data_IF_032957592211
#
_entry.id   IF_032957592211
#
_cell.length_a   1.000
_cell.length_b   1.000
_cell.length_c   1.000
_cell.angle_alpha   90.00
_cell.angle_beta   90.00
_cell.angle_gamma   90.00
#
_symmetry.space_group_name_H-M   'P 1'
#
loop_
_entity.id
_entity.type
_entity.pdbx_description
1 polymer ?
#
# COMPACT_ATOMS: atom_id res chain seq x y z
N UNK A 1 -6.58 -12.38 -15.59
CA UNK A 1 -5.26 -12.25 -15.22
C UNK A 1 -4.28 -13.03 -15.49
N UNK A 2 -3.26 -13.32 -15.79
CA UNK A 2 -2.20 -14.71 -16.11
C UNK A 2 -2.25 -15.33 -15.50
N UNK A 3 -1.50 -14.99 -13.88
CA UNK A 3 -1.29 -15.39 -12.70
C UNK A 3 -2.51 -16.09 -12.29
N UNK A 4 -4.16 -16.22 -12.57
CA UNK A 4 -4.84 -17.02 -12.08
C UNK A 4 -4.73 -18.35 -12.63
N UNK A 5 -5.11 -17.96 -14.03
CA UNK A 5 -4.91 -18.90 -14.89
C UNK A 5 -3.41 -20.15 -14.64
N UNK A 6 -2.76 -19.63 -14.03
CA UNK A 6 -1.33 -20.04 -14.15
C UNK A 6 -2.05 -21.11 -12.16
N UNK A 7 -2.41 -20.94 -11.34
CA UNK A 7 -3.40 -21.27 -10.56
C UNK A 7 -2.89 -20.55 -9.22
N UNK A 8 -2.14 -18.91 -9.16
CA UNK A 8 -2.33 -18.59 -7.98
C UNK A 8 -3.30 -17.88 -7.95
N UNK A 9 -3.53 -17.52 -6.44
CA UNK A 9 -4.99 -16.76 -6.17
C UNK A 9 -4.56 -15.66 -4.91
N UNK A 10 -2.97 -15.78 -4.74
CA UNK A 10 -2.50 -14.07 -4.13
C UNK A 10 -2.07 -13.20 -4.74
N UNK A 11 -2.26 -12.45 -4.74
CA UNK A 11 -0.74 -11.17 -5.28
C UNK A 11 -0.25 -10.68 -4.03
N UNK A 12 1.08 -10.26 -4.22
CA UNK A 12 1.83 -9.18 -2.81
C UNK A 12 1.73 -7.95 -3.57
N UNK A 13 0.69 -6.74 -4.07
CA UNK A 13 0.66 -6.06 -4.09
C UNK A 13 -0.76 -5.37 -4.35
N UNK A 14 -1.03 -3.94 -4.85
CA UNK A 14 0.27 -3.29 -5.37
C UNK A 14 1.04 -2.57 -4.16
N UNK A 15 2.05 -2.08 -4.51
CA UNK A 15 3.08 -1.11 -3.45
C UNK A 15 2.85 0.40 -3.22
N UNK A 16 2.14 0.55 -1.97
CA UNK A 16 1.28 1.95 -1.53
C UNK A 16 2.43 2.87 -0.97
N UNK A 17 3.27 2.35 -0.85
CA UNK A 17 4.77 3.42 -0.47
C UNK A 17 5.10 4.06 -1.23
N UNK A 18 5.67 5.66 -0.71
CA UNK A 18 5.66 7.10 -1.35
C UNK A 18 7.37 6.81 -1.84
N UNK A 19 7.27 7.72 -2.85
CA UNK A 19 8.98 8.11 -2.67
C UNK A 19 10.34 6.87 -2.84
N UNK A 20 9.83 5.86 -3.05
CA UNK A 20 10.86 4.78 -2.78
C UNK A 20 11.15 4.52 -4.16
N UNK A 21 12.82 4.50 -4.85
CA UNK A 21 13.27 4.12 -6.00
C UNK A 21 13.12 2.71 -6.40
N UNK A 22 12.78 2.40 -7.52
CA UNK A 22 12.12 1.76 -8.06
C UNK A 22 10.97 0.75 -7.69
N UNK A 23 10.35 1.14 -6.22
CA UNK A 23 9.50 0.67 -5.66
C UNK A 23 8.04 1.37 -5.49
N UNK A 24 7.99 2.33 -5.11
CA UNK A 24 7.01 3.28 -5.81
C UNK A 24 6.56 3.84 -6.84
N UNK A 25 5.28 4.02 -6.71
CA UNK A 25 4.84 4.19 -8.47
C UNK A 25 4.36 5.69 -8.28
N UNK A 26 4.70 6.84 -7.25
CA UNK A 26 4.86 7.79 -7.26
C UNK A 26 5.42 8.24 -5.82
N UNK A 27 5.75 9.56 -5.59
CA UNK A 27 5.90 10.46 -4.49
C UNK A 27 4.56 11.09 -3.73
N UNK A 28 3.77 11.32 -4.85
CA UNK A 28 2.86 12.03 -4.28
C UNK A 28 0.99 10.97 -3.57
N UNK A 29 0.99 11.31 -2.88
CA UNK A 29 0.12 10.30 -1.63
C UNK A 29 -1.20 10.26 -2.68
N UNK A 30 -1.65 11.15 -3.18
CA UNK A 30 -3.03 11.03 -4.08
C UNK A 30 -3.20 10.40 -5.22
N UNK A 31 -2.21 10.51 -5.92
CA UNK A 31 -1.69 9.71 -7.34
C UNK A 31 -1.31 7.99 -6.84
N UNK A 32 -0.94 7.69 -6.04
CA UNK A 32 -0.66 6.39 -5.21
C UNK A 32 -1.62 5.85 -4.89
N UNK A 33 -2.90 6.36 -4.39
CA UNK A 33 -3.91 5.94 -4.33
C UNK A 33 -4.85 5.61 -4.95
N UNK A 34 -5.12 6.77 -6.58
CA UNK A 34 -5.74 6.36 -7.04
C UNK A 34 -4.74 5.11 -8.40
N UNK A 35 -3.93 5.28 -8.84
CA UNK A 35 -3.02 4.13 -9.15
C UNK A 35 -3.27 2.45 -8.42
N UNK A 36 -3.20 2.66 -6.97
CA UNK A 36 -3.17 1.14 -6.09
C UNK A 36 -4.50 0.85 -6.32
N UNK A 37 -5.72 2.09 -6.20
CA UNK A 37 -6.95 1.21 -6.35
C UNK A 37 -7.22 0.71 -7.44
N UNK A 38 -7.17 1.12 -8.81
CA UNK A 38 -7.10 1.21 -9.88
C UNK A 38 -6.62 -0.82 -10.39
N UNK A 39 -5.39 -0.61 -9.82
CA UNK A 39 -4.88 -1.88 -9.77
C UNK A 39 -5.61 -3.23 -9.24
N UNK A 40 -5.99 -2.79 -7.53
CA UNK A 40 -7.01 -3.63 -7.09
C UNK A 40 -8.32 -3.96 -7.86
N UNK A 41 -8.81 -3.08 -8.21
CA UNK A 41 -10.29 -3.41 -9.23
C UNK A 41 -10.22 -4.28 -9.91
N UNK A 42 -8.95 -4.83 -10.64
CA UNK A 42 -8.60 -5.63 -11.39
C UNK A 42 -8.45 -6.76 -10.64
N UNK A 43 -7.87 -7.27 -9.82
CA UNK A 43 -7.27 -7.71 -8.85
C UNK A 43 -8.78 -8.72 -8.11
N UNK A 44 -9.73 -7.62 -8.12
CA UNK A 44 -11.19 -8.20 -7.18
C UNK A 44 -11.65 -8.50 -8.15
N UNK A 45 -11.78 -8.03 -9.73
CA UNK A 45 -12.66 -8.63 -10.69
C UNK A 45 -12.86 -9.92 -10.88
N UNK A 46 -10.99 -9.99 -10.62
CA UNK A 46 -10.22 -11.48 -11.04
C UNK A 46 -10.39 -12.36 -9.78
N UNK A 47 -11.40 -11.88 -9.02
CA UNK A 47 -11.29 -13.08 -7.48
C UNK A 47 -9.69 -13.30 -7.05
N UNK A 48 -9.22 -12.31 -7.44
CA UNK A 48 -7.63 -12.89 -6.80
C UNK A 48 -7.86 -12.11 -5.34
N UNK A 49 -6.84 -12.62 -4.01
CA UNK A 49 -6.70 -11.75 -2.74
C UNK A 49 -5.08 -10.74 -3.35
N UNK A 50 -5.74 -9.94 -2.79
CA UNK A 50 -4.00 -9.29 -2.83
C UNK A 50 -3.92 -8.57 -1.19
N UNK A 51 -2.42 -8.14 -1.29
CA UNK A 51 -1.48 -7.27 -0.31
C UNK A 51 -1.30 -6.18 -0.19
N UNK A 52 -1.84 -5.05 0.12
CA UNK A 52 -1.02 -3.80 -0.21
C UNK A 52 -0.11 -3.66 0.68
N UNK A 53 1.75 -3.15 0.09
CA UNK A 53 2.94 -3.41 0.82
C UNK A 53 3.53 -1.59 0.35
N UNK A 54 4.16 -1.70 1.65
CA UNK A 54 4.28 -2.16 3.10
C UNK A 54 3.86 -1.06 3.84
N UNK A 55 3.25 -1.40 5.10
CA UNK A 55 2.62 -0.78 6.28
C UNK A 55 3.65 -0.77 7.09
N UNK A 56 3.55 0.66 7.69
CA UNK A 56 3.26 1.92 7.58
C UNK A 56 4.02 2.71 6.42
N UNK A 57 5.21 2.12 6.18
CA UNK A 57 6.11 3.20 5.03
C UNK A 57 6.94 1.59 4.77
N UNK A 58 8.48 2.07 3.89
CA UNK A 58 9.71 1.59 3.54
C UNK A 58 10.53 2.07 3.79
N UNK A 59 10.37 3.64 3.63
CA UNK A 59 11.33 4.86 3.77
C UNK A 59 11.77 5.21 4.51
N UNK A 60 11.45 5.28 6.02
CA UNK A 60 11.85 6.03 6.82
C UNK A 60 13.30 5.38 7.50
N UNK A 61 13.69 4.21 7.27
CA UNK A 61 14.78 3.95 7.47
C UNK A 61 14.94 4.45 8.78
N UNK A 62 16.39 5.20 8.72
CA UNK A 62 17.04 5.78 10.08
C UNK A 62 16.40 7.29 10.62
N UNK A 63 15.19 7.64 9.82
CA UNK A 63 14.48 8.59 10.23
C UNK A 63 13.70 8.45 11.80
N UNK A 64 14.57 10.05 12.09
CA UNK A 64 14.45 10.38 13.36
C UNK A 64 13.68 11.59 13.99
N UNK A 65 12.40 11.16 15.16
CA UNK A 65 11.20 12.13 15.18
C UNK A 65 12.08 12.68 16.38
N UNK A 66 11.24 14.02 16.96
CA UNK A 66 11.85 13.90 18.29
C UNK A 66 10.93 14.05 19.23
N UNK A 67 9.58 13.38 18.89
CA UNK A 67 9.04 13.08 19.60
C UNK A 67 7.82 11.83 18.85
N UNK A 68 7.30 10.48 20.06
CA UNK A 68 6.15 10.06 19.46
C UNK A 68 4.77 10.54 18.53
N UNK A 69 4.51 11.97 18.97
CA UNK A 69 3.39 12.84 18.40
C UNK A 69 4.08 13.11 16.80
N UNK A 70 5.15 13.81 16.80
CA UNK A 70 5.57 14.00 15.74
C UNK A 70 5.62 13.10 14.72
N UNK A 71 6.45 11.87 15.39
CA UNK A 71 6.35 10.67 14.19
C UNK A 71 4.79 9.95 13.82
N UNK A 72 3.85 10.36 14.36
CA UNK A 72 2.49 9.75 14.33
C UNK A 72 1.73 11.08 13.37
N UNK A 73 2.33 12.14 13.56
CA UNK A 73 1.56 13.14 12.79
C UNK A 73 2.02 12.62 11.00
N UNK A 74 3.59 13.08 10.99
CA UNK A 74 3.83 12.65 10.03
C UNK A 74 3.70 11.51 9.36
N UNK A 75 3.72 10.41 10.08
CA UNK A 75 2.90 9.26 9.13
C UNK A 75 1.99 8.96 8.87
N UNK A 76 0.53 9.97 9.91
CA UNK A 76 -0.51 9.95 9.56
C UNK A 76 -1.61 11.15 8.53
N UNK A 77 -0.18 11.99 8.23
CA UNK A 77 -0.71 12.67 6.94
C UNK A 77 0.30 12.50 5.62
N UNK A 78 1.38 11.34 5.90
CA UNK A 78 1.97 10.93 4.80
C UNK A 78 1.74 9.70 4.08
N UNK A 79 2.84 8.70 4.62
CA UNK A 79 2.63 6.95 4.22
C UNK A 79 1.59 6.30 4.70
N UNK A 80 0.99 6.65 6.24
CA UNK A 80 -0.71 5.71 6.42
C UNK A 80 -1.53 6.76 6.11
N UNK A 81 -2.03 7.89 5.29
CA UNK A 81 -2.86 8.80 4.69
C UNK A 81 -3.57 8.02 3.35
N UNK A 82 -2.16 7.17 2.32
CA UNK A 82 -2.47 6.31 1.45
C UNK A 82 -3.25 5.65 1.85
N UNK A 83 -2.18 4.11 2.98
CA UNK A 83 -3.28 3.29 3.02
C UNK A 83 -4.50 3.42 3.91
N UNK A 84 -5.20 4.61 4.56
CA UNK A 84 -6.55 5.02 4.91
C UNK A 84 -7.18 5.01 3.88
N UNK A 85 -6.88 5.69 2.88
CA UNK A 85 -7.88 5.97 1.34
C UNK A 85 -7.82 4.65 1.11
N UNK A 86 -7.11 4.13 1.12
CA UNK A 86 -7.07 2.71 0.31
C UNK A 86 -7.98 1.36 1.28
N UNK A 87 -7.96 1.56 2.48
CA UNK A 87 -8.70 0.69 3.64
C UNK A 87 -9.98 0.88 3.18
N UNK A 88 -10.43 2.49 2.95
CA UNK A 88 -11.73 2.55 3.17
C UNK A 88 -12.72 2.59 1.97
N UNK A 89 -11.80 2.57 0.73
CA UNK A 89 -12.34 2.17 -0.58
C UNK A 89 -12.69 0.89 -1.60
N UNK A 90 -11.31 -0.11 -0.49
CA UNK A 90 -11.35 -1.29 -0.48
C UNK A 90 -12.36 -2.47 -0.03
N UNK A 91 -13.24 -3.18 -0.95
CA UNK A 91 -13.91 -3.98 -0.67
C UNK A 91 -13.36 -4.85 0.65
N UNK A 92 -14.27 -4.76 2.25
CA UNK A 92 -13.56 -5.67 3.25
C UNK A 92 -13.58 -7.09 2.90
N UNK A 93 -12.47 -7.49 3.71
CA UNK A 93 -12.52 -9.04 3.61
C UNK A 93 -11.76 -9.51 2.24
N UNK A 94 -11.43 -8.89 1.49
CA UNK A 94 -10.67 -8.97 0.58
C UNK A 94 -9.11 -8.44 -0.13
N UNK A 95 -8.91 -8.60 0.95
CA UNK A 95 -7.03 -8.14 1.25
C UNK A 95 -6.56 -8.06 2.05
N UNK A 96 -5.03 -8.02 2.59
CA UNK A 96 -4.29 -7.99 3.56
C UNK A 96 -3.34 -6.76 3.45
N UNK A 97 -2.95 -6.51 4.52
CA UNK A 97 -1.55 -5.45 4.83
C UNK A 97 -0.06 -6.45 4.70
N UNK A 98 0.33 -6.19 4.12
CA UNK A 98 2.19 -6.68 4.42
C UNK A 98 2.61 -5.45 5.39
N UNK A 99 3.18 -5.73 6.29
CA UNK A 99 3.88 -5.06 7.43
C UNK A 99 5.24 -4.75 7.43
N UNK A 100 5.86 -3.92 6.90
CA UNK A 100 7.12 -3.55 7.17
C UNK A 100 8.18 -3.82 8.18
N UNK A 101 9.37 -4.31 7.89
CA UNK A 101 10.66 -4.24 8.97
C UNK A 101 10.79 -2.85 9.65
N UNK A 102 10.20 -1.75 9.81
CA UNK A 102 11.59 -0.67 9.58
C UNK A 102 10.97 -0.29 11.21
#
# INVERSE_FOLDING_TARGET
>A
IEMRDMGFNLVIGPNANLGVPNMSYTSDPTWAGHINLAMVERYQINHMWFAYNYFPAVTLGDASFGSANEAKAYLSNNDVAVFKRLIAQTTANSYMLVMSHI
#
